data_IF_649681086463
#
_entry.id   IF_649681086463
#
_cell.length_a   1.000
_cell.length_b   1.000
_cell.length_c   1.000
_cell.angle_alpha   90.00
_cell.angle_beta   90.00
_cell.angle_gamma   90.00
#
_symmetry.space_group_name_H-M   'P 1'
#
loop_
_entity.id
_entity.type
_entity.pdbx_description
1 polymer ?
#
# COMPACT_ATOMS: atom_id res chain seq x y z
N UNK A 1 83.61 47.92 -22.97
CA UNK A 1 82.98 48.14 -21.74
C UNK A 1 81.40 47.12 -21.83
N UNK A 2 81.42 45.95 -21.87
CA UNK A 2 79.47 45.27 -21.46
C UNK A 2 79.05 46.10 -20.32
N UNK A 3 77.96 46.41 -21.16
CA UNK A 3 76.44 47.07 -20.01
C UNK A 3 76.14 46.18 -19.10
N UNK A 4 75.75 46.22 -17.95
CA UNK A 4 75.41 44.36 -17.29
C UNK A 4 73.86 44.81 -17.33
N UNK A 5 73.18 43.15 -17.23
CA UNK A 5 71.73 43.32 -16.78
C UNK A 5 71.42 43.18 -15.41
N UNK A 6 70.65 43.68 -15.09
CA UNK A 6 69.51 43.21 -13.68
C UNK A 6 67.85 43.63 -13.62
N UNK A 7 67.47 42.91 -12.81
CA UNK A 7 66.18 41.90 -13.15
C UNK A 7 65.62 42.30 -12.52
N UNK A 8 64.47 43.36 -13.80
CA UNK A 8 63.32 43.55 -13.08
C UNK A 8 62.09 43.27 -13.78
N UNK A 9 61.97 41.70 -13.89
CA UNK A 9 60.73 41.06 -14.65
C UNK A 9 60.30 39.23 -13.66
N UNK A 10 60.91 39.40 -12.40
CA UNK A 10 60.44 38.27 -11.46
C UNK A 10 59.81 38.64 -10.31
N UNK A 11 58.50 39.56 -9.85
CA UNK A 11 57.82 39.80 -9.21
C UNK A 11 56.61 39.81 -9.78
N UNK A 12 56.11 39.68 -10.60
CA UNK A 12 54.44 39.86 -11.17
C UNK A 12 53.83 38.71 -11.84
N UNK A 13 54.69 37.29 -11.70
CA UNK A 13 54.23 36.26 -11.90
C UNK A 13 54.03 35.55 -10.59
N UNK A 14 54.14 35.89 -9.64
CA UNK A 14 53.67 35.25 -8.22
C UNK A 14 52.18 34.92 -7.77
N UNK A 15 51.34 36.60 -8.20
CA UNK A 15 50.29 36.97 -7.68
C UNK A 15 49.34 36.74 -8.39
N UNK A 16 49.08 36.07 -10.10
CA UNK A 16 48.56 35.29 -10.65
C UNK A 16 47.96 34.03 -10.57
N UNK A 17 48.95 33.60 -9.98
CA UNK A 17 49.12 32.04 -9.71
C UNK A 17 47.94 31.18 -8.54
N UNK A 18 47.66 32.32 -7.80
CA UNK A 18 46.84 31.93 -6.67
C UNK A 18 45.37 32.12 -6.68
N UNK A 19 45.52 33.25 -8.03
CA UNK A 19 43.92 33.70 -8.02
C UNK A 19 43.16 32.47 -8.67
N UNK A 20 43.91 32.13 -9.51
CA UNK A 20 43.31 31.08 -10.49
C UNK A 20 42.74 29.68 -9.77
N UNK A 21 43.79 29.06 -8.80
CA UNK A 21 42.88 27.78 -8.10
C UNK A 21 41.86 28.34 -7.39
N UNK A 22 41.51 29.39 -6.62
CA UNK A 22 40.61 29.48 -5.58
C UNK A 22 39.18 29.28 -6.36
N UNK A 23 39.49 29.80 -7.91
CA UNK A 23 38.28 30.06 -8.65
C UNK A 23 37.61 28.40 -9.26
N UNK A 24 38.87 27.46 -9.47
CA UNK A 24 38.26 26.02 -9.77
C UNK A 24 38.05 25.29 -8.36
N UNK A 25 38.25 25.52 -7.42
CA UNK A 25 37.73 24.75 -6.27
C UNK A 25 36.36 24.98 -5.74
N UNK A 26 35.32 26.43 -6.40
CA UNK A 26 34.25 26.11 -6.03
C UNK A 26 33.14 25.94 -6.76
N UNK A 27 33.29 24.47 -7.92
CA UNK A 27 32.26 23.74 -8.16
C UNK A 27 32.21 22.59 -7.36
N UNK A 28 32.39 23.33 -6.00
CA UNK A 28 31.27 21.85 -4.87
C UNK A 28 30.14 21.38 -5.49
N UNK A 29 30.00 20.05 -6.33
CA UNK A 29 29.02 19.69 -6.68
C UNK A 29 27.85 19.69 -5.79
N UNK A 30 26.87 20.76 -5.98
CA UNK A 30 25.27 20.40 -5.15
C UNK A 30 24.82 19.58 -5.92
N UNK A 31 24.93 17.95 -5.88
CA UNK A 31 24.22 17.06 -5.81
C UNK A 31 22.91 17.49 -5.95
N UNK A 32 22.05 17.67 -6.62
CA UNK A 32 20.52 17.42 -6.74
C UNK A 32 20.29 16.40 -6.04
N UNK A 33 20.13 16.54 -4.79
CA UNK A 33 19.30 15.36 -4.19
C UNK A 33 17.86 15.29 -5.05
N UNK A 34 18.06 13.98 -5.47
CA UNK A 34 16.94 13.22 -6.44
C UNK A 34 15.99 13.06 -5.40
N UNK A 35 14.61 13.89 -5.61
CA UNK A 35 13.71 13.75 -4.89
C UNK A 35 12.95 12.56 -4.21
N UNK A 36 12.54 11.64 -3.03
CA UNK A 36 12.33 10.45 -3.14
C UNK A 36 11.02 10.20 -3.95
N UNK A 37 10.06 10.91 -4.07
CA UNK A 37 9.29 10.85 -4.89
C UNK A 37 9.39 11.79 -6.04
N UNK A 38 8.90 11.21 -6.75
CA UNK A 38 9.12 12.06 -8.15
C UNK A 38 7.75 13.37 -8.28
N UNK A 39 7.72 14.36 -8.23
CA UNK A 39 6.57 14.78 -8.34
C UNK A 39 5.74 14.62 -9.77
N UNK A 40 6.05 14.49 -10.82
CA UNK A 40 5.08 14.13 -12.36
C UNK A 40 4.79 13.11 -12.04
N UNK A 41 5.67 12.08 -11.11
CA UNK A 41 5.25 10.84 -11.39
C UNK A 41 4.17 10.80 -9.74
N UNK A 42 3.89 11.50 -8.87
CA UNK A 42 3.01 11.01 -8.33
C UNK A 42 1.65 12.29 -8.72
N UNK A 43 1.99 13.14 -9.49
CA UNK A 43 0.88 13.57 -10.25
C UNK A 43 0.41 12.41 -10.90
N UNK A 44 0.99 11.99 -12.04
CA UNK A 44 0.55 10.95 -12.79
C UNK A 44 -0.66 10.02 -12.01
N UNK A 45 0.33 9.62 -10.86
CA UNK A 45 -0.68 8.78 -10.61
C UNK A 45 -1.85 8.41 -9.57
N UNK A 46 -1.56 10.16 -8.87
CA UNK A 46 -3.26 10.86 -8.89
C UNK A 46 -4.06 10.57 -10.17
N UNK A 47 -3.80 11.33 -11.37
CA UNK A 47 -4.67 11.44 -11.81
C UNK A 47 -5.20 9.89 -12.45
N UNK A 48 -4.57 8.80 -12.57
CA UNK A 48 -4.81 7.76 -12.99
C UNK A 48 -6.04 7.05 -11.84
N UNK A 49 -5.47 6.97 -10.58
CA UNK A 49 -6.64 6.72 -9.93
C UNK A 49 -7.89 7.44 -9.85
N UNK A 50 -7.98 8.78 -9.84
CA UNK A 50 -9.24 9.65 -10.23
C UNK A 50 -9.76 9.66 -11.12
N UNK A 51 -9.39 9.33 -12.43
CA UNK A 51 -9.93 8.92 -13.40
C UNK A 51 -10.61 7.53 -13.35
N UNK A 52 -9.83 6.26 -13.10
CA UNK A 52 -10.55 5.23 -12.65
C UNK A 52 -12.02 5.18 -11.66
N UNK A 53 -11.87 5.76 -10.74
CA UNK A 53 -12.49 6.11 -9.93
C UNK A 53 -13.92 6.62 -10.67
N UNK A 54 -13.71 7.80 -11.28
CA UNK A 54 -14.92 8.52 -11.75
C UNK A 54 -15.14 7.67 -13.03
N UNK A 55 -14.66 6.70 -13.10
CA UNK A 55 -15.11 5.96 -14.81
C UNK A 55 -16.55 4.42 -13.88
N UNK A 56 -16.20 4.53 -12.34
CA UNK A 56 -17.23 3.65 -11.59
C UNK A 56 -18.45 4.78 -10.88
N UNK A 57 -17.94 5.74 -10.67
CA UNK A 57 -18.49 7.00 -10.28
C UNK A 57 -18.98 6.29 -9.07
N UNK A 58 -18.78 5.83 -8.14
CA UNK A 58 -19.34 4.65 -7.34
C UNK A 58 -20.52 4.06 -7.68
N UNK A 59 -20.43 3.24 -8.89
CA UNK A 59 -21.32 2.04 -9.41
C UNK A 59 -21.33 1.28 -8.55
N UNK A 60 -20.44 0.66 -7.85
CA UNK A 60 -20.04 -0.69 -7.36
C UNK A 60 -20.18 -0.28 -5.61
N UNK A 61 -20.17 0.83 -5.20
CA UNK A 61 -19.81 1.33 -3.12
C UNK A 61 -20.63 2.52 -3.26
N UNK A 62 -21.32 2.46 -3.91
CA UNK A 62 -22.47 3.79 -3.53
C UNK A 62 -21.96 4.97 -3.33
N UNK A 63 -20.52 5.25 -3.20
CA UNK A 63 -19.60 6.30 -2.86
C UNK A 63 -18.18 6.25 -3.95
N UNK A 64 -17.60 7.60 -4.61
CA UNK A 64 -16.44 7.47 -5.20
C UNK A 64 -16.02 7.33 -4.10
N UNK A 65 -14.66 6.38 -4.79
CA UNK A 65 -13.30 5.55 -4.01
C UNK A 65 -12.51 6.48 -3.82
N UNK A 66 -11.86 7.49 -5.17
CA UNK A 66 -10.96 8.25 -4.88
C UNK A 66 -11.39 9.93 -3.85
N UNK A 67 -10.01 10.08 -3.42
CA UNK A 67 -10.24 11.06 -1.99
C UNK A 67 -8.75 11.25 -1.90
N UNK A 68 -8.84 12.42 -0.72
CA UNK A 68 -7.39 12.71 -0.20
C UNK A 68 -6.64 11.44 -0.57
N UNK A 69 -5.29 11.37 -1.47
CA UNK A 69 -4.01 10.81 -1.46
C UNK A 69 -3.13 11.00 -1.00
N UNK A 70 -1.96 10.25 -0.13
CA UNK A 70 -0.89 10.53 0.10
C UNK A 70 0.24 9.93 0.02
N UNK A 71 1.23 9.87 -0.38
CA UNK A 71 1.85 9.03 -0.98
C UNK A 71 3.66 9.15 0.07
N UNK A 72 4.06 8.17 0.89
CA UNK A 72 5.13 8.29 1.50
C UNK A 72 6.01 7.65 1.46
N UNK A 73 7.39 7.98 1.56
CA UNK A 73 8.83 7.43 1.50
C UNK A 73 9.04 6.99 2.71
N UNK A 74 9.48 5.47 3.00
CA UNK A 74 9.28 4.78 3.65
C UNK A 74 10.77 5.23 4.84
N UNK A 75 11.75 5.56 3.85
CA UNK A 75 12.82 5.69 4.62
C UNK A 75 13.37 7.42 5.22
N UNK A 76 12.62 7.97 3.90
CA UNK A 76 12.76 9.44 4.18
C UNK A 76 11.60 10.27 4.82
N UNK A 77 10.77 9.44 5.07
CA UNK A 77 9.15 9.89 5.00
C UNK A 77 9.54 11.44 4.31
N UNK A 78 9.48 11.65 3.28
CA UNK A 78 9.13 12.64 2.32
C UNK A 78 7.84 11.95 1.93
N UNK A 79 6.97 13.24 1.91
CA UNK A 79 5.31 13.15 1.65
C UNK A 79 4.88 13.76 0.38
N UNK A 80 3.98 13.55 -0.62
CA UNK A 80 3.15 13.68 -1.44
C UNK A 80 1.90 13.78 -1.49
N UNK A 81 1.45 14.83 -1.29
CA UNK A 81 -0.59 14.71 -1.65
C UNK A 81 -0.62 15.36 -3.02
N UNK A 82 -2.07 14.74 -3.18
CA UNK A 82 -2.78 15.32 -4.27
C UNK A 82 -3.88 16.70 -4.08
N UNK A 83 -3.89 16.98 -2.74
CA UNK A 83 -4.36 18.14 -2.08
C UNK A 83 -3.81 19.14 -0.73
N UNK A 84 -4.37 19.59 -0.68
CA UNK A 84 -4.09 20.81 0.50
C UNK A 84 -4.59 19.96 1.71
N UNK A 85 -3.32 20.37 2.79
CA UNK A 85 -4.14 19.47 4.38
C UNK A 85 -4.33 21.23 4.93
N UNK A 86 -5.65 20.39 6.06
CA UNK A 86 -5.76 21.74 6.80
C UNK A 86 -5.22 22.52 7.64
N UNK A 87 -3.72 22.18 7.74
CA UNK A 87 -2.93 22.77 9.13
C UNK A 87 -1.84 23.27 8.31
N UNK A 88 -2.06 23.37 6.99
CA UNK A 88 -1.13 24.28 5.90
C UNK A 88 0.79 23.60 6.63
N UNK A 89 0.61 22.58 6.80
CA UNK A 89 1.61 21.40 6.61
C UNK A 89 2.74 20.87 5.64
N UNK A 90 1.73 20.92 4.27
CA UNK A 90 2.23 20.34 3.00
C UNK A 90 2.28 21.82 2.46
N UNK A 91 3.10 22.12 1.69
CA UNK A 91 3.63 23.10 0.86
C UNK A 91 3.50 22.85 -0.82
N UNK A 92 2.85 23.46 -1.37
CA UNK A 92 2.57 23.84 -2.99
C UNK A 92 3.46 23.18 -3.87
N UNK A 93 4.38 22.43 -4.85
CA UNK A 93 5.52 22.02 -5.25
C UNK A 93 4.32 21.55 -6.75
N UNK A 94 5.12 21.90 -7.68
CA UNK A 94 4.61 21.49 -9.11
C UNK A 94 3.43 20.68 -8.91
N UNK A 95 2.17 21.51 -8.94
CA UNK A 95 0.89 20.59 -8.43
C UNK A 95 0.38 20.02 -7.55
N UNK A 96 1.42 19.67 -7.08
CA UNK A 96 1.25 18.61 -5.70
C UNK A 96 1.35 19.63 -4.05
N UNK A 97 1.19 18.71 -3.02
CA UNK A 97 1.68 19.39 -2.02
C UNK A 97 2.65 18.45 -1.34
N UNK A 98 3.78 19.00 -0.73
CA UNK A 98 4.84 18.56 -0.41
C UNK A 98 5.15 18.35 1.06
N UNK A 99 5.67 17.68 1.79
CA UNK A 99 6.28 17.69 3.26
C UNK A 99 7.21 16.42 3.66
N UNK A 100 7.17 16.85 5.23
CA UNK A 100 7.75 15.32 5.87
C UNK A 100 6.92 14.93 7.02
N UNK A 101 6.33 13.89 6.83
CA UNK A 101 5.68 13.24 7.65
C UNK A 101 6.35 13.19 9.00
N UNK A 102 6.02 13.34 10.19
CA UNK A 102 6.16 13.57 11.71
C UNK A 102 6.18 11.73 12.24
N UNK A 103 7.27 11.97 12.55
CA UNK A 103 8.22 10.40 12.90
C UNK A 103 6.72 9.52 13.89
N UNK A 104 5.76 10.54 14.69
CA UNK A 104 5.03 9.84 15.22
C UNK A 104 3.62 8.92 14.36
N UNK A 105 3.34 9.18 13.16
CA UNK A 105 2.93 9.04 12.15
C UNK A 105 3.07 7.63 11.71
N UNK A 106 2.91 6.63 11.62
CA UNK A 106 2.55 5.18 11.21
C UNK A 106 2.96 4.92 9.54
N UNK A 107 3.85 4.98 9.10
CA UNK A 107 4.02 4.99 7.21
C UNK A 107 3.15 3.66 7.08
N UNK A 108 2.21 3.50 6.33
CA UNK A 108 1.65 2.23 6.31
C UNK A 108 0.98 2.53 4.75
N UNK A 109 0.18 1.45 4.31
CA UNK A 109 -0.63 1.31 3.15
C UNK A 109 -2.02 0.59 4.14
N UNK A 110 -2.53 2.30 4.06
CA UNK A 110 -4.10 2.23 5.40
C UNK A 110 -4.49 3.92 4.97
N UNK A 111 -6.11 3.93 5.60
CA UNK A 111 -6.47 5.39 5.94
C UNK A 111 -5.65 6.03 6.83
N UNK A 112 -5.50 6.86 7.22
CA UNK A 112 -4.67 7.55 8.25
C UNK A 112 -5.01 9.08 8.27
N UNK A 113 -5.22 9.80 9.51
CA UNK A 113 -5.49 10.86 9.38
C UNK A 113 -4.07 11.46 9.93
N UNK A 114 -3.88 12.80 9.28
CA UNK A 114 -2.66 13.70 9.21
C UNK A 114 -2.85 15.17 8.73
N UNK A 115 -2.46 16.15 9.79
CA UNK A 115 -3.00 17.67 8.67
C UNK A 115 -3.94 18.24 9.20
N UNK A 116 -5.31 17.49 10.04
CA UNK A 116 -6.74 18.14 9.72
C UNK A 116 -7.82 17.24 8.80
N UNK A 117 -6.70 15.74 8.06
CA UNK A 117 -7.51 15.58 6.72
C UNK A 117 -7.01 13.62 7.13
N UNK A 118 -8.11 12.79 6.77
CA UNK A 118 -8.42 11.61 6.67
C UNK A 118 -7.66 11.20 5.43
N UNK A 119 -6.53 10.73 4.92
CA UNK A 119 -5.86 10.36 4.27
C UNK A 119 -5.80 8.95 3.64
N UNK A 120 -5.95 8.83 1.98
CA UNK A 120 -5.30 7.22 1.77
C UNK A 120 -3.95 7.32 1.40
N UNK A 121 -3.05 6.87 2.60
CA UNK A 121 -1.85 6.75 2.59
C UNK A 121 -1.37 5.52 1.75
N UNK A 122 -0.20 5.44 0.68
CA UNK A 122 0.26 4.29 0.17
C UNK A 122 1.40 4.73 0.39
N UNK A 123 2.85 3.64 0.60
CA UNK A 123 3.82 3.54 0.80
C UNK A 123 4.74 3.64 -0.85
N UNK A 124 5.54 4.56 -0.78
CA UNK A 124 6.50 4.83 -1.41
C UNK A 124 7.39 3.76 -1.80
N UNK A 125 7.86 2.88 -2.89
CA UNK A 125 7.56 3.41 -4.05
C UNK A 125 6.36 2.34 -4.64
N UNK A 126 5.25 2.64 -5.48
CA UNK A 126 4.01 1.96 -5.84
C UNK A 126 4.62 1.14 -6.97
N UNK A 127 4.11 0.04 -7.10
CA UNK A 127 3.98 -1.15 -8.70
C UNK A 127 4.30 0.03 -9.53
N UNK A 128 5.43 -0.39 -10.36
CA UNK A 128 5.94 -0.13 -11.91
C UNK A 128 4.72 -0.25 -12.54
N UNK A 129 4.05 -1.34 -12.94
CA UNK A 129 3.02 -1.68 -14.17
C UNK A 129 1.62 -0.95 -13.69
N UNK A 130 1.04 -0.43 -14.33
CA UNK A 130 -0.37 0.34 -13.97
C UNK A 130 -1.40 -0.69 -13.65
N UNK A 131 -1.65 -1.64 -13.55
CA UNK A 131 -2.68 -2.57 -13.67
C UNK A 131 -2.47 -2.82 -12.06
N UNK A 132 -1.31 -3.36 -11.73
CA UNK A 132 -0.98 -3.53 -9.79
C UNK A 132 -0.68 -2.44 -9.38
N UNK A 133 -0.54 -1.15 -9.71
CA UNK A 133 -0.65 0.20 -9.19
C UNK A 133 -2.10 0.61 -8.89
N UNK A 134 -2.63 0.55 -9.68
CA UNK A 134 -4.16 1.22 -9.56
C UNK A 134 -5.14 0.12 -8.80
N UNK A 135 -4.78 -1.02 -8.81
CA UNK A 135 -5.07 -2.48 -7.64
C UNK A 135 -4.87 -1.34 -6.62
N UNK A 136 -3.40 -1.57 -6.23
CA UNK A 136 -3.17 -1.19 -4.75
C UNK A 136 -4.00 0.41 -4.41
N UNK A 137 -3.61 1.64 -4.97
CA UNK A 137 -4.22 2.48 -4.79
C UNK A 137 -5.84 2.14 -4.29
N UNK A 138 -6.39 2.00 -5.73
CA UNK A 138 -8.07 1.69 -5.07
C UNK A 138 -8.35 0.85 -3.62
N UNK A 139 -7.57 -0.10 -3.41
CA UNK A 139 -7.52 -1.21 -2.39
C UNK A 139 -7.51 0.00 -1.69
N UNK A 140 -6.48 0.93 -1.09
CA UNK A 140 -6.21 2.04 -0.39
C UNK A 140 -7.39 2.48 -0.15
N UNK A 141 -7.81 3.74 -1.35
CA UNK A 141 -9.11 4.52 -1.43
C UNK A 141 -10.54 3.63 -0.77
N UNK A 142 -10.23 2.59 -0.91
CA UNK A 142 -11.62 1.54 -0.15
C UNK A 142 -11.57 2.25 1.25
N UNK A 143 -10.33 1.58 2.17
CA UNK A 143 -10.06 1.48 3.29
C UNK A 143 -10.73 2.44 3.78
N UNK A 144 -10.09 3.93 3.21
CA UNK A 144 -10.35 5.36 3.75
C UNK A 144 -11.91 5.32 3.35
N UNK A 145 -12.79 4.85 2.64
CA UNK A 145 -14.26 5.32 2.90
C UNK A 145 -14.87 3.91 3.00
N UNK A 146 -14.69 2.62 3.60
CA UNK A 146 -15.14 1.41 4.23
C UNK A 146 -16.08 1.73 5.35
N UNK A 147 -15.95 2.85 6.56
CA UNK A 147 -16.14 2.63 7.63
C UNK A 147 -17.91 4.01 7.29
N UNK A 148 -17.68 4.47 6.13
CA UNK A 148 -18.57 5.51 5.82
C UNK A 148 -19.97 4.40 4.74
N UNK A 149 -19.55 3.79 4.53
CA UNK A 149 -20.56 2.86 3.97
C UNK A 149 -21.05 1.45 4.79
N UNK A 150 -20.94 1.58 6.26
CA UNK A 150 -21.02 0.89 6.90
C UNK A 150 -20.31 -0.19 7.14
N UNK A 151 -19.51 -0.58 6.43
CA UNK A 151 -18.23 -1.72 6.24
C UNK A 151 -17.97 -1.42 7.63
N UNK A 152 -17.34 -1.48 8.70
CA UNK A 152 -16.56 -1.81 10.17
C UNK A 152 -15.49 -2.54 9.41
N UNK A 153 -13.97 -1.75 9.55
CA UNK A 153 -13.05 -2.32 9.73
C UNK A 153 -13.14 -3.65 10.86
N UNK A 154 -12.70 -5.30 10.42
CA UNK A 154 -12.59 -6.19 11.50
C UNK A 154 -11.61 -6.77 11.44
N UNK A 155 -10.40 -6.33 12.03
CA UNK A 155 -9.17 -6.99 12.71
C UNK A 155 -8.95 -8.51 13.24
N UNK A 156 -9.87 -8.97 11.93
CA UNK A 156 -10.11 -10.46 12.84
C UNK A 156 -8.31 -11.25 11.80
N UNK A 157 -7.76 -11.15 12.55
CA UNK A 157 -6.63 -12.41 11.84
C UNK A 157 -7.30 -13.71 11.05
N UNK A 158 -7.38 -13.55 9.76
CA UNK A 158 -7.70 -14.80 9.44
C UNK A 158 -6.72 -15.33 8.41
N UNK A 159 -5.73 -15.99 9.60
CA UNK A 159 -4.54 -17.08 9.69
C UNK A 159 -4.79 -18.32 9.03
N UNK A 160 -6.04 -18.86 9.21
CA UNK A 160 -6.33 -19.78 8.92
C UNK A 160 -6.73 -19.67 7.08
N UNK A 161 -7.32 -18.94 6.56
CA UNK A 161 -7.21 -18.93 4.66
C UNK A 161 -5.86 -18.42 4.29
N UNK A 162 -4.68 -18.76 4.86
CA UNK A 162 -3.44 -19.01 4.66
C UNK A 162 -3.15 -20.33 4.24
N UNK A 163 -3.61 -21.14 5.04
CA UNK A 163 -3.58 -22.43 4.69
C UNK A 163 -3.98 -23.10 3.54
N UNK A 164 -3.03 -24.37 2.99
CA UNK A 164 -3.34 -25.13 1.91
C UNK A 164 -5.16 -25.12 2.03
N UNK A 165 -5.23 -26.06 3.17
CA UNK A 165 -6.92 -26.46 3.44
C UNK A 165 -8.11 -25.10 3.43
N UNK A 166 -7.53 -24.18 4.24
CA UNK A 166 -8.42 -22.74 4.19
C UNK A 166 -8.61 -22.70 2.82
N UNK A 167 -7.81 -22.47 1.78
CA UNK A 167 -7.68 -21.97 0.53
C UNK A 167 -9.14 -23.20 0.16
N UNK A 168 -9.00 -24.34 0.09
CA UNK A 168 -9.56 -25.55 -0.37
C UNK A 168 -11.41 -24.91 0.02
N UNK A 169 -10.86 -25.13 1.29
CA UNK A 169 -12.48 -24.85 1.83
C UNK A 169 -12.96 -23.46 0.97
N UNK A 170 -12.60 -22.84 1.33
CA UNK A 170 -13.14 -21.13 1.01
C UNK A 170 -13.30 -21.41 -0.47
N UNK A 171 -12.63 -22.21 -1.40
CA UNK A 171 -12.95 -22.40 -2.85
C UNK A 171 -14.29 -22.92 -3.20
N UNK A 172 -14.36 -24.01 -2.81
CA UNK A 172 -15.36 -24.66 -2.98
C UNK A 172 -16.79 -23.97 -2.25
N UNK A 173 -16.62 -23.61 -1.56
CA UNK A 173 -17.80 -22.62 -1.13
C UNK A 173 -18.00 -21.32 -1.79
N UNK A 174 -16.95 -20.42 -2.03
CA UNK A 174 -17.08 -19.97 -3.33
C UNK A 174 -17.54 -20.04 -4.63
N UNK A 175 -17.71 -21.27 -5.27
CA UNK A 175 -18.06 -22.05 -6.31
C UNK A 175 -19.42 -22.74 -6.08
N UNK A 176 -20.16 -22.88 -4.86
CA UNK A 176 -21.59 -23.43 -4.87
C UNK A 176 -22.48 -22.32 -5.09
N UNK A 177 -21.49 -20.56 -3.92
CA UNK A 177 -22.44 -19.67 -4.13
C UNK A 177 -22.47 -18.92 -5.68
N UNK A 178 -21.16 -19.03 -6.34
CA UNK A 178 -21.13 -18.67 -7.79
C UNK A 178 -22.58 -19.25 -8.52
N UNK A 179 -22.03 -20.70 -8.70
CA UNK A 179 -23.21 -21.15 -9.09
C UNK A 179 -24.85 -20.80 -8.75
N UNK A 180 -24.79 -20.64 -7.38
CA UNK A 180 -26.32 -20.27 -7.18
C UNK A 180 -26.82 -18.87 -7.83
N UNK A 181 -25.57 -18.14 -7.78
CA UNK A 181 -26.07 -16.55 -8.25
C UNK A 181 -26.84 -16.99 -9.62
N UNK A 182 -26.00 -17.80 -10.62
CA UNK A 182 -27.25 -18.12 -11.20
C UNK A 182 -27.73 -19.07 -11.59
N UNK A 183 -28.34 -19.27 -10.71
CA UNK A 183 -29.32 -20.79 -10.70
C UNK A 183 -31.04 -19.77 -10.53
N UNK A 184 -31.89 -20.36 -10.56
CA UNK A 184 -33.21 -20.00 -10.14
C UNK A 184 -33.80 -21.16 -9.65
N UNK A 185 -34.92 -20.66 -8.41
CA UNK A 185 -35.78 -21.83 -7.61
C UNK A 185 -35.32 -22.52 -7.02
N UNK A 186 -35.38 -24.28 -6.92
CA UNK A 186 -34.81 -24.93 -6.31
C UNK A 186 -33.60 -25.85 -6.49
N UNK A 187 -32.48 -25.00 -7.89
CA UNK A 187 -31.28 -25.21 -7.77
C UNK A 187 -30.57 -23.68 -7.03
N UNK A 188 -30.66 -23.18 -7.14
CA UNK A 188 -30.44 -21.82 -6.21
C UNK A 188 -30.29 -22.34 -4.57
N UNK A 189 -31.75 -22.62 -4.07
CA UNK A 189 -31.70 -23.06 -2.61
C UNK A 189 -30.63 -24.33 -2.36
N UNK A 190 -30.30 -25.78 -3.56
CA UNK A 190 -29.46 -26.56 -3.32
C UNK A 190 -28.16 -26.22 -3.50
N UNK A 191 -27.68 -24.90 -4.57
CA UNK A 191 -26.47 -24.98 -4.01
C UNK A 191 -26.09 -24.12 -3.43
N UNK A 192 -27.27 -22.49 -2.21
CA UNK A 192 -26.78 -22.16 -1.21
C UNK A 192 -26.66 -23.22 -0.33
N UNK A 193 -27.51 -24.46 -0.27
CA UNK A 193 -27.38 -25.52 0.71
C UNK A 193 -25.73 -25.79 0.65
N UNK A 194 -25.32 -26.29 -0.39
CA UNK A 194 -23.95 -26.89 -0.64
C UNK A 194 -22.83 -25.89 0.57
N UNK A 195 -23.13 -24.27 -0.44
CA UNK A 195 -21.93 -23.27 0.31
C UNK A 195 -22.12 -23.14 1.53
N UNK A 196 -23.15 -23.39 2.68
CA UNK A 196 -23.47 -23.43 3.94
C UNK A 196 -22.73 -24.55 4.35
N UNK A 197 -23.04 -25.79 4.01
CA UNK A 197 -22.47 -27.19 3.98
C UNK A 197 -20.99 -27.17 4.38
N UNK A 198 -20.64 -26.68 3.00
CA UNK A 198 -19.55 -26.42 3.13
C UNK A 198 -18.38 -25.84 3.93
N UNK A 199 -19.28 -24.59 4.60
CA UNK A 199 -18.65 -23.36 5.39
C UNK A 199 -18.74 -24.28 6.87
N UNK A 200 -19.76 -24.70 7.16
CA UNK A 200 -20.21 -26.08 8.53
C UNK A 200 -19.01 -27.24 8.76
N UNK A 201 -18.57 -27.97 7.94
CA UNK A 201 -17.79 -28.53 7.62
C UNK A 201 -16.46 -28.16 7.96
N UNK A 202 -15.92 -26.99 7.37
CA UNK A 202 -14.48 -26.49 7.40
C UNK A 202 -14.20 -25.53 8.93
N UNK A 203 -15.70 -25.03 9.55
CA UNK A 203 -15.96 -24.72 10.90
C UNK A 203 -15.69 -25.78 11.62
N UNK A 204 -16.36 -27.26 11.77
CA UNK A 204 -16.55 -28.36 12.73
C UNK A 204 -14.86 -28.88 12.57
N UNK A 205 -13.83 -28.85 11.03
CA UNK A 205 -13.29 -29.09 10.93
C UNK A 205 -11.73 -28.40 11.80
N UNK A 206 -12.22 -26.45 11.65
CA UNK A 206 -11.00 -26.22 12.48
C UNK A 206 -11.36 -25.54 13.90
N UNK A 207 -12.60 -26.09 14.75
CA UNK A 207 -12.49 -25.98 15.73
C UNK A 207 -12.01 -27.97 16.44
N UNK A 208 -12.30 -28.51 16.15
CA UNK A 208 -11.53 -29.54 16.25
C UNK A 208 -9.61 -29.44 15.99
N UNK A 209 -9.17 -28.76 15.18
CA UNK A 209 -7.47 -28.30 15.10
C UNK A 209 -7.37 -27.00 16.22
N UNK A 210 -7.96 -26.56 16.40
CA UNK A 210 -7.06 -25.76 17.20
C UNK A 210 -7.88 -25.54 19.11
N UNK A 211 -8.69 -26.78 19.07
CA UNK A 211 -8.51 -27.28 20.80
C UNK A 211 -7.62 -28.07 20.97
N UNK A 212 -7.40 -27.60 22.73
CA UNK A 212 -6.38 -28.54 23.29
C UNK A 212 -6.69 -29.85 23.44
N UNK A 213 -5.42 -30.69 23.13
CA UNK A 213 -5.64 -32.29 23.05
C UNK A 213 -6.41 -33.08 23.57
N UNK A 214 -6.69 -32.71 25.34
CA UNK A 214 -7.84 -33.28 25.90
C UNK A 214 -9.52 -32.88 25.41
N UNK A 215 -9.49 -31.92 25.14
CA UNK A 215 -11.12 -31.23 24.14
C UNK A 215 -11.20 -32.04 22.74
N UNK A 216 -9.86 -32.09 22.11
CA UNK A 216 -10.63 -32.92 20.89
C UNK A 216 -10.71 -34.23 20.90
N UNK A 217 -10.45 -35.25 21.93
CA UNK A 217 -10.82 -36.30 22.05
C UNK A 217 -12.19 -36.37 22.61
N UNK A 218 -13.18 -35.56 23.15
CA UNK A 218 -14.44 -35.14 23.90
C UNK A 218 -15.02 -35.31 22.81
N UNK A 219 -14.30 -33.61 22.11
CA UNK A 219 -15.81 -33.93 20.69
C UNK A 219 -15.65 -33.92 19.43
N UNK A 220 -14.28 -34.19 19.15
CA UNK A 220 -14.19 -34.90 17.60
C UNK A 220 -13.66 -36.23 17.58
N UNK A 221 -14.14 -36.82 19.05
CA UNK A 221 -13.68 -38.29 18.97
C UNK A 221 -14.31 -39.63 18.65
N UNK A 222 -15.85 -39.19 18.10
CA UNK A 222 -17.27 -40.29 17.90
C UNK A 222 -16.94 -40.87 16.33
N UNK A 223 -16.10 -40.41 15.59
CA UNK A 223 -16.67 -40.70 14.67
C UNK A 223 -15.27 -41.82 13.61
N UNK A 224 -14.28 -42.35 14.51
CA UNK A 224 -13.29 -43.64 14.42
C UNK A 224 -13.58 -44.91 14.82
N UNK A 225 -14.68 -45.24 14.95
CA UNK A 225 -14.86 -46.79 15.85
C UNK A 225 -15.74 -47.32 15.15
N UNK A 226 -15.58 -47.78 13.45
CA UNK A 226 -15.92 -48.73 13.21
C UNK A 226 -15.00 -49.39 12.22
N UNK A 227 -13.83 -50.38 12.79
CA UNK A 227 -12.95 -51.41 12.47
C UNK A 227 -13.69 -52.58 13.21
N UNK A 228 -14.00 -53.61 11.86
CA UNK A 228 -14.72 -55.08 12.93
C UNK A 228 -13.54 -55.94 13.16
N UNK A 229 -13.15 -56.46 14.29
CA UNK A 229 -12.76 -57.56 15.21
C UNK A 229 -12.83 -58.51 13.83
N UNK A 230 -11.68 -59.09 13.31
CA UNK A 230 -11.73 -59.91 12.75
C UNK A 230 -11.22 -61.22 13.79
N UNK A 231 -12.63 -62.40 13.61
CA UNK A 231 -12.58 -63.92 14.09
C UNK A 231 -11.23 -64.46 13.30
#
# INVERSE_FOLDING_TARGET
MKKPACPVRAFCIRASLLVGVVVMAGVARLAAQTPAIETGKARQYFAEAKALSERDNGGLWKVPLCGPLLFVDYGTRYAIANQVDVEGTLKPLDGVYVGTAPPELGVANTATKWAGVEWTMVMWPLPQYKQPRMRLMLHECFHRVQAGIGLKPADAQNGHLDSLEGRIWLQIEWRALEHAFWQQGEERKRDVADALYFRNCWRARMECKFLPRRTKRKRCGARNATTPAKS
#
